data_IF_282817662343
#
_entry.id   IF_282817662343
#
_cell.length_a   1.000
_cell.length_b   1.000
_cell.length_c   1.000
_cell.angle_alpha   90.00
_cell.angle_beta   90.00
_cell.angle_gamma   90.00
#
_symmetry.space_group_name_H-M   'P 1'
#
loop_
_entity.id
_entity.type
_entity.pdbx_description
1 polymer ?
#
# COMPACT_ATOMS: atom_id res chain seq x y z
N UNK A 1 -32.80 13.78 47.44
CA UNK A 1 -31.50 12.90 47.06
C UNK A 1 -30.76 12.72 45.98
N UNK A 2 -29.97 14.04 45.70
CA UNK A 2 -29.22 14.20 44.70
C UNK A 2 -28.25 12.85 44.62
N UNK A 3 -28.28 12.51 43.38
CA UNK A 3 -26.87 11.79 42.45
C UNK A 3 -26.46 12.64 41.42
N UNK A 4 -25.69 13.61 41.66
CA UNK A 4 -25.10 14.37 40.86
C UNK A 4 -23.73 13.57 40.13
N UNK A 5 -23.97 13.05 39.02
CA UNK A 5 -22.72 12.44 38.57
C UNK A 5 -22.05 13.03 37.74
N UNK A 6 -20.44 13.91 38.39
CA UNK A 6 -19.46 14.55 38.76
C UNK A 6 -18.95 13.50 37.26
N UNK A 7 -18.62 13.08 35.90
CA UNK A 7 -18.15 12.65 35.63
C UNK A 7 -16.80 13.21 34.93
N UNK A 8 -15.71 13.16 35.69
CA UNK A 8 -14.43 13.84 35.45
C UNK A 8 -14.22 13.76 34.31
N UNK A 9 -13.54 15.05 33.70
CA UNK A 9 -13.30 14.43 32.14
C UNK A 9 -12.24 13.59 31.93
N UNK A 10 -11.80 12.79 31.52
CA UNK A 10 -11.09 12.00 30.98
C UNK A 10 -9.70 12.51 30.94
N UNK A 11 -8.46 13.05 31.19
CA UNK A 11 -7.40 13.35 30.86
C UNK A 11 -6.87 12.60 30.34
N UNK A 12 -6.32 13.00 28.72
CA UNK A 12 -5.79 12.43 28.06
C UNK A 12 -4.07 12.31 28.49
N UNK A 13 -3.87 11.21 29.07
CA UNK A 13 -2.55 10.91 29.52
C UNK A 13 -1.47 11.11 28.36
N UNK A 14 -1.12 12.28 28.61
CA UNK A 14 -0.33 12.64 27.42
C UNK A 14 1.14 11.94 27.78
N UNK A 15 1.36 10.98 27.11
CA UNK A 15 2.64 10.30 26.95
C UNK A 15 3.78 10.94 26.65
N UNK A 16 4.90 11.91 27.56
CA UNK A 16 5.51 12.75 27.10
C UNK A 16 6.43 11.77 26.11
N UNK A 17 6.56 12.24 24.55
CA UNK A 17 7.30 11.95 23.88
C UNK A 17 9.43 11.98 24.72
N UNK A 18 9.79 10.53 24.76
CA UNK A 18 11.18 10.76 25.33
C UNK A 18 11.95 11.67 25.37
N UNK A 19 12.89 12.49 25.63
CA UNK A 19 12.90 14.21 25.58
C UNK A 19 14.51 13.67 25.01
N UNK A 20 14.90 12.96 24.14
CA UNK A 20 15.77 12.75 23.33
C UNK A 20 15.49 11.74 21.65
N UNK A 21 14.53 12.02 21.08
CA UNK A 21 14.09 11.80 19.62
C UNK A 21 13.91 12.91 19.22
N UNK A 22 15.41 12.56 18.40
CA UNK A 22 15.94 13.78 17.67
C UNK A 22 14.91 13.27 16.15
N UNK A 23 14.50 14.56 15.61
CA UNK A 23 13.78 14.49 14.35
C UNK A 23 14.23 13.32 13.07
N UNK A 24 15.69 12.72 13.76
CA UNK A 24 16.29 11.91 12.07
C UNK A 24 16.25 10.66 13.01
N UNK A 25 15.67 10.19 13.73
CA UNK A 25 16.21 8.49 14.24
C UNK A 25 15.96 7.43 12.60
N UNK A 26 16.96 7.42 12.00
CA UNK A 26 16.55 6.28 11.42
C UNK A 26 16.22 4.96 11.57
N UNK A 27 16.33 4.85 12.79
CA UNK A 27 15.41 3.29 13.34
C UNK A 27 14.55 3.26 12.91
N UNK A 28 13.58 4.52 13.54
CA UNK A 28 12.34 4.10 14.02
C UNK A 28 11.89 4.88 12.26
N UNK A 29 12.68 5.50 11.62
CA UNK A 29 11.84 5.74 10.04
C UNK A 29 11.82 4.46 8.94
N UNK A 30 9.90 4.62 8.37
CA UNK A 30 9.76 3.49 7.68
C UNK A 30 10.84 3.32 6.20
N UNK A 31 11.01 2.03 6.33
CA UNK A 31 11.83 0.93 5.48
C UNK A 31 11.55 1.23 3.90
N UNK A 32 12.42 0.46 3.23
CA UNK A 32 12.39 0.74 1.50
C UNK A 32 11.93 -0.77 1.79
N UNK A 33 10.57 -0.87 1.07
CA UNK A 33 9.76 -2.18 1.16
C UNK A 33 10.38 -3.12 -0.29
N UNK A 34 11.77 -3.24 -0.80
CA UNK A 34 11.80 -3.82 -1.74
C UNK A 34 13.30 -5.03 -1.39
N UNK A 35 13.96 -5.97 -1.89
CA UNK A 35 14.81 -6.48 -1.85
C UNK A 35 16.29 -6.05 -2.39
N UNK A 36 17.37 -6.54 -1.50
CA UNK A 36 18.55 -5.87 -2.16
C UNK A 36 18.57 -7.00 -3.24
N UNK A 37 19.37 -6.84 -4.37
CA UNK A 37 19.51 -7.82 -5.24
C UNK A 37 20.56 -9.11 -5.12
N UNK A 38 22.12 -8.71 -4.27
CA UNK A 38 22.87 -9.17 -3.68
C UNK A 38 22.75 -10.12 -2.63
N UNK A 39 21.86 -9.57 -1.62
CA UNK A 39 21.73 -10.68 -0.63
C UNK A 39 20.41 -11.26 -0.53
N UNK A 40 19.39 -10.91 -1.31
CA UNK A 40 18.33 -10.99 -1.07
C UNK A 40 17.18 -11.04 -0.03
N UNK A 41 18.52 -9.87 1.39
CA UNK A 41 17.40 -9.49 2.18
C UNK A 41 16.23 -7.73 1.90
N UNK A 42 15.84 -7.93 3.03
CA UNK A 42 14.66 -6.58 2.87
C UNK A 42 15.84 -5.51 2.90
N UNK A 43 15.75 -4.57 1.94
CA UNK A 43 15.96 -3.39 2.28
C UNK A 43 16.15 -2.15 3.00
N UNK A 44 17.21 -1.94 3.96
CA UNK A 44 17.22 -0.99 5.64
C UNK A 44 17.21 0.04 5.52
N UNK A 45 17.30 0.62 4.03
CA UNK A 45 17.43 2.14 3.93
C UNK A 45 16.26 3.10 3.69
N UNK A 46 16.44 4.17 4.08
CA UNK A 46 14.50 5.20 4.73
C UNK A 46 14.06 4.96 3.31
N UNK A 47 12.59 4.84 3.71
CA UNK A 47 11.93 5.43 2.48
C UNK A 47 11.58 6.33 1.99
N UNK A 48 11.74 6.89 1.09
CA UNK A 48 11.12 7.73 0.21
C UNK A 48 9.81 7.74 0.54
N UNK A 49 9.00 9.01 0.34
CA UNK A 49 7.18 9.39 0.38
C UNK A 49 6.68 7.35 -0.57
N UNK A 50 7.16 7.63 -1.58
CA UNK A 50 6.46 6.44 -2.79
C UNK A 50 6.84 5.02 -1.72
N UNK A 51 7.37 4.68 -0.95
CA UNK A 51 7.93 3.49 -0.27
C UNK A 51 9.19 2.91 -1.13
N UNK A 52 9.74 3.30 -1.22
CA UNK A 52 11.16 3.01 -1.85
C UNK A 52 12.37 3.84 -1.47
N UNK A 53 13.27 3.45 -1.45
CA UNK A 53 15.15 4.14 -0.73
C UNK A 53 15.44 4.97 -2.64
N UNK A 54 16.35 5.84 -2.27
CA UNK A 54 16.76 6.46 -3.67
C UNK A 54 17.58 5.45 -4.55
N UNK A 55 18.27 3.93 -3.51
CA UNK A 55 18.48 3.18 -4.42
C UNK A 55 17.64 2.55 -5.55
N UNK A 56 16.43 2.07 -4.60
CA UNK A 56 15.75 1.33 -5.24
C UNK A 56 14.46 1.98 -5.64
N UNK A 57 14.67 3.05 -6.86
CA UNK A 57 13.82 3.85 -7.75
C UNK A 57 12.40 4.65 -6.65
N UNK A 58 12.92 5.14 -5.57
CA UNK A 58 12.42 6.15 -4.76
C UNK A 58 12.51 7.69 -5.39
N UNK A 59 13.90 7.56 -5.90
CA UNK A 59 13.75 8.96 -6.82
C UNK A 59 12.86 9.25 -7.93
N UNK A 60 12.22 7.94 -8.64
CA UNK A 60 11.92 7.37 -10.06
C UNK A 60 10.09 8.06 -9.67
N UNK A 61 9.75 9.56 -10.48
CA UNK A 61 8.66 9.80 -10.18
C UNK A 61 7.21 8.68 -11.06
N UNK A 62 8.01 7.63 -11.25
CA UNK A 62 6.75 7.22 -12.34
C UNK A 62 6.53 7.54 -13.55
N UNK A 63 6.39 6.59 -14.13
CA UNK A 63 5.76 7.01 -16.27
C UNK A 63 5.00 8.15 -16.31
N UNK A 64 5.02 9.12 -16.46
CA UNK A 64 4.01 10.16 -17.05
C UNK A 64 2.66 9.48 -17.65
N UNK A 65 1.95 10.42 -17.39
CA UNK A 65 0.22 9.85 -17.61
C UNK A 65 0.35 9.60 -19.18
N UNK A 66 -0.54 8.95 -19.98
CA UNK A 66 -0.84 9.01 -21.02
C UNK A 66 0.51 8.37 -21.58
N UNK A 67 1.55 7.41 -20.63
CA UNK A 67 2.74 7.24 -21.82
C UNK A 67 2.46 5.51 -22.33
N UNK A 68 2.68 5.86 -23.94
CA UNK A 68 2.56 4.85 -24.52
C UNK A 68 3.75 3.53 -25.05
N UNK A 69 5.00 4.03 -24.05
CA UNK A 69 6.42 3.35 -24.29
C UNK A 69 6.08 2.06 -23.78
N UNK A 70 5.25 1.83 -22.80
CA UNK A 70 4.62 0.23 -22.16
C UNK A 70 3.15 0.05 -23.38
N UNK A 71 2.50 0.58 -24.01
CA UNK A 71 1.77 0.16 -25.00
C UNK A 71 2.31 -1.03 -26.29
N UNK A 72 2.51 -2.14 -25.72
CA UNK A 72 2.83 -2.69 -27.24
C UNK A 72 1.54 -3.37 -28.02
N UNK A 73 0.56 -4.08 -27.39
CA UNK A 73 -0.58 -5.04 -27.76
C UNK A 73 -1.78 -4.75 -27.69
N UNK A 74 -1.94 -3.85 -26.84
CA UNK A 74 -3.30 -3.28 -26.04
C UNK A 74 -3.79 -4.38 -24.90
N UNK A 75 -3.19 -5.29 -24.38
CA UNK A 75 -3.41 -6.40 -23.18
C UNK A 75 -3.95 -5.35 -22.50
N UNK A 76 -2.97 -4.54 -21.55
CA UNK A 76 -3.31 -3.72 -20.70
C UNK A 76 -3.66 -2.48 -20.88
N UNK A 77 -4.90 -2.20 -21.96
CA UNK A 77 -5.72 -0.58 -22.28
C UNK A 77 -6.98 -1.17 -21.09
N UNK A 78 -7.53 -0.03 -20.54
CA UNK A 78 -9.19 -0.52 -20.39
C UNK A 78 -9.69 -1.19 -20.13
N UNK A 79 -9.97 -1.32 -22.00
CA UNK A 79 -10.83 -1.73 -22.29
C UNK A 79 -10.72 -3.49 -22.66
N UNK A 80 -9.48 -3.58 -22.94
CA UNK A 80 -9.14 -5.26 -22.99
C UNK A 80 -9.24 -5.91 -21.46
N UNK A 81 -8.88 -4.91 -20.33
CA UNK A 81 -8.50 -4.90 -18.77
C UNK A 81 -10.85 -5.37 -18.50
N UNK A 82 -11.40 -4.36 -19.15
CA UNK A 82 -12.73 -4.75 -18.42
C UNK A 82 -13.28 -5.75 -19.40
N UNK A 83 -13.31 -6.04 -20.45
CA UNK A 83 -13.56 -7.25 -21.41
C UNK A 83 -13.23 -8.76 -20.44
N UNK A 84 -11.86 -8.75 -20.30
CA UNK A 84 -11.63 -9.85 -19.34
C UNK A 84 -12.20 -9.74 -17.94
N UNK A 85 -12.71 -9.09 -17.49
CA UNK A 85 -13.26 -8.81 -16.15
C UNK A 85 -14.42 -9.51 -16.59
N UNK A 86 -15.14 -8.78 -17.81
CA UNK A 86 -16.58 -9.27 -17.79
C UNK A 86 -16.65 -11.10 -18.15
N UNK A 87 -15.73 -11.22 -18.73
CA UNK A 87 -15.67 -13.00 -19.49
C UNK A 87 -15.36 -13.95 -18.26
N UNK A 88 -14.45 -12.80 -17.09
CA UNK A 88 -14.27 -13.79 -15.87
C UNK A 88 -15.26 -13.85 -14.87
N UNK A 89 -16.25 -13.26 -14.77
CA UNK A 89 -17.55 -13.27 -14.26
C UNK A 89 -18.68 -14.45 -14.46
N UNK A 90 -18.28 -14.00 -16.00
CA UNK A 90 -19.58 -14.78 -16.87
C UNK A 90 -18.97 -16.67 -16.16
N UNK A 91 -17.56 -16.78 -16.64
CA UNK A 91 -16.92 -18.01 -16.71
C UNK A 91 -17.22 -18.81 -14.85
N UNK A 92 -17.14 -17.24 -13.69
CA UNK A 92 -17.59 -18.03 -13.02
C UNK A 92 -19.18 -18.45 -12.66
N UNK A 93 -19.61 -17.86 -12.76
CA UNK A 93 -21.39 -18.11 -12.96
C UNK A 93 -21.40 -19.41 -13.99
N UNK A 94 -21.09 -19.55 -14.39
CA UNK A 94 -21.31 -20.42 -15.65
C UNK A 94 -20.73 -21.83 -14.58
N UNK A 95 -19.54 -22.14 -14.17
CA UNK A 95 -18.75 -23.26 -13.33
C UNK A 95 -19.58 -23.30 -12.08
N UNK A 96 -20.63 -22.08 -11.48
CA UNK A 96 -21.40 -21.97 -10.18
C UNK A 96 -22.75 -22.56 -10.59
N UNK A 97 -23.16 -22.60 -11.83
CA UNK A 97 -24.20 -23.22 -12.74
C UNK A 97 -24.04 -24.43 -13.19
N UNK A 98 -22.79 -24.96 -13.58
CA UNK A 98 -22.26 -26.18 -13.61
C UNK A 98 -22.49 -27.65 -12.55
N UNK A 99 -21.86 -26.73 -11.46
CA UNK A 99 -21.91 -27.08 -9.92
C UNK A 99 -23.10 -27.49 -9.57
N UNK A 100 -24.23 -27.04 -9.79
CA UNK A 100 -25.67 -27.27 -9.47
C UNK A 100 -26.46 -27.90 -9.99
N UNK A 101 -25.95 -28.45 -11.11
CA UNK A 101 -26.77 -29.22 -12.00
C UNK A 101 -25.74 -30.60 -12.55
N UNK A 102 -24.53 -30.63 -11.88
CA UNK A 102 -23.92 -32.06 -11.90
C UNK A 102 -23.67 -32.35 -10.57
#
# INVERSE_FOLDING_TARGET
MEQEITGQPQTKVQLRPPENQSRFDLRTVRKCGARCKGTGKPCQQPAMPNGRCKLHGGKSPGPPKGNRNAWKHGRYSAEAIAHRRELRALLREMKEAARLVG
#
